data_IF_825417796655
#
_entry.id   IF_825417796655
#
_cell.length_a   1.000
_cell.length_b   1.000
_cell.length_c   1.000
_cell.angle_alpha   90.00
_cell.angle_beta   90.00
_cell.angle_gamma   90.00
#
_symmetry.space_group_name_H-M   'P 1'
#
loop_
_entity.id
_entity.type
_entity.pdbx_description
1 polymer ?
#
# COMPACT_ATOMS: atom_id res chain seq x y z
N UNK A 1 14.85 2.64 -6.94
CA UNK A 1 14.99 2.26 -5.30
C UNK A 1 13.79 2.20 -4.57
N UNK A 2 13.50 1.54 -3.61
CA UNK A 2 11.87 1.60 -2.64
C UNK A 2 11.89 1.24 -1.55
N UNK A 3 11.93 2.04 -0.59
CA UNK A 3 11.92 2.15 1.18
C UNK A 3 10.50 2.00 1.82
N UNK A 4 10.24 1.47 3.02
CA UNK A 4 8.67 1.92 3.36
C UNK A 4 9.44 2.57 4.55
N UNK A 5 8.66 3.54 5.38
CA UNK A 5 8.96 3.66 6.26
C UNK A 5 7.77 3.36 7.34
N UNK A 6 7.75 3.48 9.00
CA UNK A 6 6.65 2.82 9.34
C UNK A 6 6.51 3.29 10.84
N UNK A 7 5.62 3.24 10.98
CA UNK A 7 5.24 3.99 12.42
C UNK A 7 5.38 5.62 12.47
N UNK A 8 5.01 6.14 11.48
CA UNK A 8 5.65 7.77 11.34
C UNK A 8 4.89 8.63 12.31
N UNK A 9 3.56 7.89 12.71
CA UNK A 9 3.20 8.78 13.54
C UNK A 9 3.46 8.82 15.15
N UNK A 10 4.73 8.00 14.91
CA UNK A 10 5.36 8.54 16.94
C UNK A 10 6.38 9.82 16.60
N UNK A 11 6.66 9.85 15.16
CA UNK A 11 7.52 11.42 15.18
C UNK A 11 6.71 12.94 15.51
N UNK A 12 4.75 12.50 15.03
CA UNK A 12 3.94 14.14 14.85
C UNK A 12 3.46 13.77 16.87
N UNK A 13 4.12 13.15 18.15
CA UNK A 13 3.92 13.33 18.92
C UNK A 13 4.32 14.41 19.64
N UNK A 14 3.32 15.12 20.63
CA UNK A 14 3.32 16.38 21.13
C UNK A 14 4.76 16.28 21.63
N UNK A 15 5.65 17.07 22.82
CA UNK A 15 6.59 16.91 23.38
C UNK A 15 6.49 18.39 24.07
N UNK A 16 7.34 18.24 25.35
CA UNK A 16 7.15 19.65 26.42
C UNK A 16 8.30 20.71 25.19
N UNK A 17 9.56 20.04 25.02
CA UNK A 17 10.37 21.01 24.15
C UNK A 17 10.61 19.77 22.71
N UNK A 18 11.28 20.61 22.04
CA UNK A 18 11.71 20.68 20.74
C UNK A 18 13.09 20.54 20.83
N UNK A 19 14.28 19.74 19.92
CA UNK A 19 15.79 20.54 19.73
C UNK A 19 15.43 21.71 19.03
N UNK A 20 15.03 22.03 18.11
CA UNK A 20 14.39 23.28 17.51
C UNK A 20 13.48 24.14 18.35
N UNK A 21 14.05 25.22 18.50
CA UNK A 21 13.40 26.33 19.47
C UNK A 21 12.03 26.77 18.50
N UNK A 22 12.46 26.66 17.41
CA UNK A 22 11.53 27.26 16.34
C UNK A 22 10.11 26.58 16.03
N UNK A 23 10.10 24.94 16.43
CA UNK A 23 9.44 23.80 16.28
C UNK A 23 8.58 23.91 17.65
N UNK A 24 7.39 24.03 17.82
CA UNK A 24 6.19 24.33 19.10
C UNK A 24 5.51 23.15 18.84
N UNK A 25 4.96 22.25 17.64
CA UNK A 25 4.42 21.22 18.09
C UNK A 25 4.64 20.28 17.54
N UNK A 26 4.67 18.80 17.46
CA UNK A 26 4.67 17.52 17.02
C UNK A 26 4.40 17.79 15.64
N UNK A 27 3.40 18.14 14.97
CA UNK A 27 3.50 18.24 13.53
C UNK A 27 4.23 18.77 12.96
N UNK A 28 4.69 19.81 13.42
CA UNK A 28 6.20 20.83 13.22
C UNK A 28 7.45 19.65 12.68
N UNK A 29 7.72 19.06 14.29
CA UNK A 29 8.61 18.53 14.13
C UNK A 29 8.68 17.29 13.20
N UNK A 30 7.54 16.77 12.79
CA UNK A 30 7.34 15.73 11.47
C UNK A 30 7.34 16.02 10.80
N UNK A 31 7.20 17.12 9.88
CA UNK A 31 7.19 18.02 9.11
C UNK A 31 9.07 18.11 8.46
N UNK A 32 9.22 18.77 9.53
CA UNK A 32 10.74 19.22 9.49
C UNK A 32 11.52 18.00 8.94
N UNK A 33 11.16 16.77 10.25
CA UNK A 33 11.77 14.89 9.89
C UNK A 33 11.99 14.71 8.47
N UNK A 34 10.35 14.90 8.08
CA UNK A 34 10.06 14.52 6.22
C UNK A 34 10.74 14.93 5.50
N UNK A 35 10.46 16.41 5.55
CA UNK A 35 11.38 17.32 4.32
C UNK A 35 12.47 17.22 4.37
N UNK A 36 13.43 16.97 6.01
CA UNK A 36 15.02 16.03 5.85
C UNK A 36 15.12 14.95 5.13
N UNK A 37 13.88 13.79 5.48
CA UNK A 37 13.98 11.79 4.81
C UNK A 37 13.83 12.15 3.14
N UNK A 38 12.66 13.19 2.70
CA UNK A 38 13.18 13.28 1.31
C UNK A 38 13.82 14.09 0.58
N UNK A 39 15.22 14.93 1.39
CA UNK A 39 15.75 15.60 0.36
C UNK A 39 17.06 14.32 0.44
N UNK A 40 16.73 13.40 1.52
CA UNK A 40 18.07 12.49 1.29
C UNK A 40 17.67 11.11 0.61
N UNK A 41 16.50 11.24 0.02
CA UNK A 41 15.98 10.03 -0.68
C UNK A 41 15.69 10.43 -1.96
N UNK A 42 15.54 11.76 -2.53
CA UNK A 42 15.56 11.57 -3.68
C UNK A 42 15.16 10.76 -5.04
N UNK A 43 15.89 9.90 -4.87
CA UNK A 43 15.53 8.95 -6.21
C UNK A 43 15.07 7.39 -5.33
N UNK A 44 14.38 7.53 -4.13
CA UNK A 44 13.38 6.24 -3.67
C UNK A 44 12.09 6.43 -4.16
N UNK A 45 11.68 5.39 -4.07
CA UNK A 45 10.48 5.68 -4.25
C UNK A 45 9.47 5.33 -2.45
N UNK A 46 9.31 6.55 -2.23
CA UNK A 46 9.18 5.84 -0.65
C UNK A 46 7.57 6.00 -0.54
N UNK A 47 7.49 4.29 0.27
CA UNK A 47 5.95 4.11 1.11
C UNK A 47 6.19 4.34 2.24
N UNK A 48 4.62 4.76 2.96
CA UNK A 48 4.32 5.23 4.20
C UNK A 48 3.67 4.51 4.74
N UNK A 49 4.02 4.36 6.20
CA UNK A 49 3.33 3.37 6.81
C UNK A 49 2.74 3.89 8.49
N UNK A 50 1.61 3.71 8.93
CA UNK A 50 0.94 4.42 10.33
C UNK A 50 1.82 6.72 10.09
N UNK A 51 1.31 7.25 8.88
CA UNK A 51 1.90 7.68 8.85
C UNK A 51 0.83 8.91 8.94
N UNK A 52 0.71 10.42 9.83
CA UNK A 52 -0.21 11.60 9.89
C UNK A 52 -0.74 11.34 7.81
N UNK A 53 -2.01 11.59 7.84
CA UNK A 53 -2.18 11.99 6.31
C UNK A 53 -1.90 13.18 6.41
N UNK A 54 -1.62 14.21 6.53
CA UNK A 54 -1.66 15.62 6.33
C UNK A 54 -0.14 16.33 6.97
N UNK A 55 0.76 17.24 6.64
CA UNK A 55 1.05 16.91 5.20
C UNK A 55 1.37 15.59 4.42
N UNK A 56 1.13 15.60 3.02
CA UNK A 56 1.59 14.51 2.59
C UNK A 56 2.92 14.65 1.76
N UNK A 57 3.39 13.21 2.72
CA UNK A 57 4.86 13.06 1.92
C UNK A 57 4.82 11.50 1.46
N UNK A 58 5.78 11.55 0.42
CA UNK A 58 6.51 10.26 -0.43
C UNK A 58 5.52 10.33 -1.39
N UNK A 59 5.44 8.63 -1.71
CA UNK A 59 4.76 8.31 -3.01
C UNK A 59 3.83 7.44 -2.93
N UNK A 60 3.93 6.48 -1.91
CA UNK A 60 2.36 6.03 -1.30
C UNK A 60 2.33 5.82 0.24
N UNK A 61 1.33 4.92 0.38
CA UNK A 61 0.83 4.89 1.63
C UNK A 61 0.46 3.88 1.85
N UNK A 62 0.05 2.95 2.58
CA UNK A 62 -0.36 1.70 3.43
C UNK A 62 -1.79 2.44 3.82
N UNK A 63 -2.99 1.60 3.43
CA UNK A 63 -4.29 1.76 3.35
C UNK A 63 -4.81 1.21 4.54
N UNK A 64 -3.88 -0.17 5.39
CA UNK A 64 -4.83 -0.48 6.01
C UNK A 64 -3.83 -1.48 6.69
N UNK A 65 -4.47 -2.42 8.01
CA UNK A 65 -3.84 -2.79 9.02
C UNK A 65 -2.62 -3.99 7.79
N UNK A 66 -2.12 -4.61 8.41
CA UNK A 66 -1.16 -5.64 8.10
C UNK A 66 -1.93 -6.78 7.49
N UNK A 67 -2.01 -7.29 6.23
CA UNK A 67 -3.03 -8.38 5.49
C UNK A 67 -1.95 -9.51 5.26
N UNK A 68 -2.84 -10.27 5.86
CA UNK A 68 -2.34 -11.89 5.37
C UNK A 68 -3.23 -12.54 4.43
N UNK A 69 -2.79 -13.74 4.42
CA UNK A 69 -3.91 -14.85 3.85
C UNK A 69 -5.27 -15.20 3.85
N UNK A 70 -5.89 -14.02 4.48
CA UNK A 70 -7.13 -14.72 4.93
C UNK A 70 -8.21 -13.55 4.02
N UNK A 71 -9.41 -14.45 3.84
CA UNK A 71 -9.71 -13.25 3.02
C UNK A 71 -10.73 -12.06 3.61
N UNK A 72 -10.91 -11.95 5.05
CA UNK A 72 -11.17 -10.78 5.90
C UNK A 72 -10.26 -9.68 5.99
N UNK A 73 -8.66 -10.22 5.40
CA UNK A 73 -7.75 -9.11 5.75
C UNK A 73 -7.79 -8.59 4.39
N UNK A 74 -8.39 -9.04 2.92
CA UNK A 74 -8.53 -8.61 1.52
C UNK A 74 -9.72 -7.79 1.72
N UNK A 75 -10.65 -7.91 2.39
CA UNK A 75 -12.35 -7.26 2.50
C UNK A 75 -11.31 -6.06 3.15
N UNK A 76 -11.32 -6.21 4.41
CA UNK A 76 -10.39 -5.01 5.21
C UNK A 76 -9.79 -3.67 4.23
N UNK A 77 -8.68 -4.44 3.52
CA UNK A 77 -8.19 -3.27 2.63
C UNK A 77 -8.58 -2.78 1.27
N UNK A 78 -9.88 -3.60 1.34
CA UNK A 78 -10.82 -3.16 -0.09
C UNK A 78 -11.72 -1.87 0.70
N UNK A 79 -12.31 -2.07 1.81
CA UNK A 79 -13.14 -1.48 2.82
C UNK A 79 -12.23 0.45 2.54
N UNK A 80 -11.20 -0.06 3.61
CA UNK A 80 -10.10 1.10 3.17
C UNK A 80 -10.14 1.90 2.24
N UNK A 81 -9.82 1.53 1.12
CA UNK A 81 -9.42 2.07 0.02
C UNK A 81 -11.44 2.39 -0.48
N UNK A 82 -12.40 1.67 -0.01
CA UNK A 82 -13.47 2.34 -0.56
C UNK A 82 -13.95 3.43 0.11
N UNK A 83 -13.46 3.59 1.64
CA UNK A 83 -13.80 4.61 2.59
C UNK A 83 -12.83 5.56 2.59
N UNK A 84 -11.56 5.28 1.68
CA UNK A 84 -10.58 6.44 1.73
C UNK A 84 -10.10 6.73 -0.22
N UNK A 85 -11.23 6.60 -0.54
CA UNK A 85 -10.75 6.73 -2.25
C UNK A 85 -10.28 7.75 -2.69
N UNK A 86 -10.69 9.29 -1.94
CA UNK A 86 -10.49 10.65 -2.22
C UNK A 86 -8.83 10.69 -2.01
N UNK A 87 -8.42 9.53 -1.13
CA UNK A 87 -6.53 9.53 -0.64
C UNK A 87 -6.10 9.29 -1.87
N UNK A 88 -6.44 8.83 -3.14
CA UNK A 88 -5.73 8.75 -4.43
C UNK A 88 -5.51 10.11 -5.42
N UNK A 89 -5.86 11.44 -4.66
CA UNK A 89 -5.54 12.33 -5.31
C UNK A 89 -4.66 13.18 -4.44
N UNK A 90 -4.01 12.34 -3.23
CA UNK A 90 -2.93 13.04 -2.38
C UNK A 90 -1.79 11.75 -2.61
N UNK A 91 -1.92 10.54 -2.37
CA UNK A 91 -0.86 9.33 -3.04
C UNK A 91 -1.43 8.72 -4.51
N UNK A 92 -0.32 8.63 -4.87
CA UNK A 92 -0.82 8.28 -6.26
C UNK A 92 -0.55 6.51 -6.59
N UNK A 93 0.01 6.29 -5.31
CA UNK A 93 -0.41 4.83 -5.04
C UNK A 93 -0.76 4.24 -3.89
N UNK A 94 -1.71 3.36 -3.64
CA UNK A 94 -1.99 2.75 -2.44
C UNK A 94 -0.85 1.48 -1.78
N UNK A 95 -0.48 1.40 -0.82
CA UNK A 95 -0.05 0.49 -0.66
C UNK A 95 -1.26 -0.90 -0.26
N UNK A 96 -1.83 -1.84 -0.41
CA UNK A 96 -2.50 -2.73 0.06
C UNK A 96 -1.56 -3.75 1.30
N UNK A 97 -0.34 -3.57 1.66
CA UNK A 97 0.24 -4.70 2.36
C UNK A 97 0.52 -5.99 0.99
N UNK A 98 1.70 -6.73 1.21
CA UNK A 98 1.89 -7.57 1.10
C UNK A 98 1.16 -8.66 0.63
N UNK A 99 1.39 -9.30 -0.78
CA UNK A 99 0.74 -10.36 -1.02
C UNK A 99 1.17 -11.65 -0.61
N UNK A 100 0.74 -12.26 -0.06
CA UNK A 100 0.93 -13.30 1.29
C UNK A 100 -0.45 -14.33 0.71
N UNK A 101 0.03 -15.56 0.11
CA UNK A 101 -0.60 -16.30 -0.43
C UNK A 101 -1.11 -18.17 1.00
N UNK A 102 -2.18 -17.84 1.04
CA UNK A 102 -2.55 -18.71 2.30
C UNK A 102 -2.92 -20.28 1.77
N UNK A 103 -1.98 -21.24 1.66
CA UNK A 103 -2.17 -22.49 1.55
C UNK A 103 -3.09 -23.25 -0.16
N UNK A 104 -4.02 -23.97 0.29
CA UNK A 104 -4.71 -24.43 -0.74
C UNK A 104 -5.89 -23.53 -0.74
N UNK A 105 -5.78 -22.34 -0.15
CA UNK A 105 -7.35 -21.50 -0.35
C UNK A 105 -7.26 -20.68 -1.78
N UNK A 106 -7.88 -20.98 -2.47
CA UNK A 106 -7.55 -20.37 -4.03
C UNK A 106 -8.44 -19.28 -4.59
N UNK A 107 -9.68 -18.92 -3.46
CA UNK A 107 -10.84 -18.15 -3.65
C UNK A 107 -9.90 -17.07 -2.42
N UNK A 108 -9.32 -16.76 -1.45
CA UNK A 108 -8.43 -16.33 -0.78
C UNK A 108 -7.29 -15.64 -1.27
N UNK A 109 -6.54 -16.62 -2.09
CA UNK A 109 -5.35 -16.45 -2.88
C UNK A 109 -5.76 -15.41 -3.95
N UNK A 110 -6.90 -15.97 -4.71
CA UNK A 110 -7.70 -14.76 -5.85
C UNK A 110 -8.11 -13.37 -5.33
N UNK A 111 -8.43 -13.51 -4.27
CA UNK A 111 -9.14 -11.65 -3.73
C UNK A 111 -7.63 -10.76 -3.34
N UNK A 112 -6.75 -11.32 -2.70
CA UNK A 112 -5.87 -11.25 -2.40
C UNK A 112 -5.15 -10.39 -3.59
N UNK A 113 -4.17 -11.23 -4.34
CA UNK A 113 -3.58 -11.39 -5.76
C UNK A 113 -4.85 -10.30 -6.22
N UNK A 114 -6.11 -9.95 -6.49
CA UNK A 114 -7.16 -9.04 -7.28
C UNK A 114 -6.87 -7.53 -6.20
N UNK A 115 -6.48 -7.46 -4.78
CA UNK A 115 -6.67 -6.36 -4.25
C UNK A 115 -5.34 -5.95 -4.77
N UNK A 116 -4.28 -6.35 -4.62
CA UNK A 116 -3.78 -5.43 -5.39
C UNK A 116 -3.24 -4.98 -6.36
N UNK A 117 -3.67 -5.89 -7.50
CA UNK A 117 -4.09 -5.19 -8.86
C UNK A 117 -4.92 -3.68 -8.59
N UNK A 118 -6.46 -4.10 -7.96
CA UNK A 118 -7.36 -2.88 -7.42
C UNK A 118 -6.41 -1.54 -6.64
N UNK A 119 -5.93 -1.57 -6.10
CA UNK A 119 -5.22 -0.73 -5.35
C UNK A 119 -4.12 -0.45 -5.92
N UNK A 120 -3.83 -0.31 -7.05
CA UNK A 120 -2.75 -0.17 -8.09
C UNK A 120 -1.36 -0.52 -7.55
N UNK A 121 -0.92 -1.19 -6.66
CA UNK A 121 0.13 -1.55 -6.02
C UNK A 121 0.62 -3.22 -5.42
N UNK A 122 1.12 -3.75 -6.17
CA UNK A 122 1.72 -5.17 -5.97
C UNK A 122 2.82 -5.26 -4.97
N UNK A 123 2.92 -5.47 -4.04
CA UNK A 123 3.91 -5.96 -2.78
C UNK A 123 4.06 -7.17 -2.81
N UNK A 124 5.44 -8.01 -3.07
CA UNK A 124 5.39 -9.54 -2.82
C UNK A 124 6.06 -9.44 -1.72
N UNK A 125 4.83 -10.63 -0.96
CA UNK A 125 5.29 -10.44 0.77
C UNK A 125 6.29 -11.66 0.91
N UNK A 126 6.55 -11.98 2.09
CA UNK A 126 7.32 -12.98 2.87
C UNK A 126 7.09 -14.32 2.41
N UNK A 127 5.86 -15.00 1.74
CA UNK A 127 5.62 -16.32 1.51
C UNK A 127 5.93 -16.33 0.10
N UNK A 128 5.99 -15.46 -0.54
CA UNK A 128 5.64 -15.84 -2.09
C UNK A 128 6.47 -15.92 -2.43
N UNK A 129 7.72 -16.02 -2.51
CA UNK A 129 8.89 -16.68 -2.90
C UNK A 129 9.43 -18.19 -2.50
N UNK A 130 9.42 -18.61 -1.37
CA UNK A 130 10.25 -19.06 -0.79
C UNK A 130 9.77 -20.65 -0.29
N UNK A 131 8.73 -20.79 -0.43
CA UNK A 131 7.72 -21.92 0.52
C UNK A 131 7.13 -22.83 -1.11
N UNK A 132 8.31 -23.64 -1.47
CA UNK A 132 7.72 -24.71 -2.25
C UNK A 132 6.51 -25.53 -2.25
N UNK A 133 5.46 -25.47 -1.15
CA UNK A 133 4.72 -26.62 -0.21
C UNK A 133 3.11 -26.06 -0.72
N UNK A 134 3.11 -25.07 -1.78
CA UNK A 134 2.94 -24.11 -2.47
C UNK A 134 2.07 -24.34 -4.06
N UNK A 135 1.84 -26.07 -4.56
CA UNK A 135 1.85 -25.78 -5.53
C UNK A 135 0.46 -25.58 -6.37
N UNK A 136 -0.24 -25.79 -5.53
CA UNK A 136 -1.63 -25.18 -6.01
C UNK A 136 -1.78 -23.54 -6.54
N UNK A 137 -0.40 -22.57 -5.81
CA UNK A 137 -0.78 -21.10 -6.01
C UNK A 137 0.55 -21.06 -7.15
N UNK A 138 1.20 -21.67 -7.93
CA UNK A 138 2.18 -21.48 -8.71
C UNK A 138 1.82 -20.34 -9.91
N UNK A 139 0.34 -20.73 -10.14
CA UNK A 139 -0.25 -19.93 -11.17
C UNK A 139 -0.70 -18.41 -10.94
N UNK A 140 -0.77 -18.12 -9.82
CA UNK A 140 -0.86 -16.62 -8.77
C UNK A 140 0.48 -16.49 -9.17
N UNK A 141 1.21 -17.02 -8.29
CA UNK A 141 2.76 -16.91 -8.26
C UNK A 141 3.31 -15.80 -9.46
N UNK A 142 2.99 -16.95 -10.49
CA UNK A 142 3.56 -16.20 -12.05
C UNK A 142 3.05 -15.39 -12.50
N UNK A 143 1.38 -15.02 -12.08
CA UNK A 143 0.70 -13.90 -12.37
C UNK A 143 1.19 -13.13 -11.62
N UNK A 144 1.27 -12.89 -10.35
CA UNK A 144 1.66 -11.83 -9.69
C UNK A 144 3.21 -11.03 -10.15
N UNK A 145 4.32 -12.45 -10.40
CA UNK A 145 5.53 -12.06 -10.68
C UNK A 145 5.35 -11.17 -11.89
N UNK A 146 4.84 -11.67 -12.40
CA UNK A 146 4.21 -11.12 -14.33
C UNK A 146 3.85 -9.54 -14.20
N UNK A 147 2.83 -9.57 -13.67
CA UNK A 147 2.23 -8.34 -13.32
C UNK A 147 3.25 -7.56 -12.59
N UNK A 148 4.16 -8.00 -11.40
CA UNK A 148 4.97 -6.93 -10.50
C UNK A 148 6.17 -6.30 -11.16
N UNK A 149 7.06 -7.30 -12.33
CA UNK A 149 7.96 -7.56 -12.67
C UNK A 149 7.90 -7.19 -13.89
N UNK A 150 8.76 -6.40 -14.56
CA UNK A 150 9.35 -6.36 -15.81
C UNK A 150 10.73 -7.35 -15.58
N UNK A 151 10.96 -7.53 -14.44
CA UNK A 151 12.81 -7.92 -14.34
C UNK A 151 13.32 -8.50 -13.03
N UNK A 152 12.98 -7.98 -12.64
CA UNK A 152 13.46 -8.41 -10.47
C UNK A 152 12.77 -8.73 -9.89
N UNK A 153 13.39 -9.52 -9.12
CA UNK A 153 12.50 -10.48 -7.70
C UNK A 153 12.40 -9.45 -6.71
N UNK A 154 12.18 -8.19 -6.41
CA UNK A 154 12.50 -7.32 -5.28
C UNK A 154 11.18 -6.64 -5.65
N UNK A 155 9.55 -7.40 -5.77
CA UNK A 155 8.74 -6.42 -6.73
C UNK A 155 8.05 -5.54 -5.67
N UNK A 156 7.93 -4.96 -6.49
CA UNK A 156 6.41 -3.62 -6.35
C UNK A 156 6.29 -3.83 -7.24
N UNK A 157 5.08 -3.84 -8.24
CA UNK A 157 4.74 -3.06 -9.36
C UNK A 157 3.77 -1.83 -8.91
N UNK A 158 4.04 -1.12 -9.48
CA UNK A 158 3.30 0.25 -9.60
C UNK A 158 2.49 0.18 -10.76
N UNK A 159 1.32 -0.13 -10.74
CA UNK A 159 0.56 -0.42 -11.84
C UNK A 159 -0.39 0.94 -12.05
N UNK A 160 0.01 2.21 -11.51
CA UNK A 160 -0.82 3.28 -11.60
C UNK A 160 -1.67 3.74 -10.50
N UNK A 161 -2.87 4.68 -10.90
CA UNK A 161 -3.65 5.06 -10.27
C UNK A 161 -4.53 3.75 -9.95
N UNK A 162 -4.76 3.58 -8.38
CA UNK A 162 -6.28 3.07 -7.68
C UNK A 162 -7.33 2.68 -8.72
N UNK A 163 -7.98 1.84 -8.31
CA UNK A 163 -9.39 1.73 -8.87
C UNK A 163 -9.95 2.25 -7.78
N UNK A 164 -11.40 3.14 -8.43
CA UNK A 164 -12.15 3.93 -7.49
C UNK A 164 -13.58 2.82 -7.32
N UNK A 165 -13.82 3.38 -5.81
CA UNK A 165 -15.37 2.56 -5.72
C UNK A 165 -16.29 3.08 -6.62
N UNK A 166 -17.35 2.02 -7.07
CA UNK A 166 -18.30 2.61 -7.54
C UNK A 166 -19.40 3.46 -6.15
N UNK A 167 -20.15 4.81 -6.90
CA UNK A 167 -20.74 5.24 -5.44
C UNK A 167 -21.75 4.29 -5.30
N UNK A 168 -21.71 4.37 -3.84
CA UNK A 168 -22.75 4.07 -3.25
C UNK A 168 -22.35 2.43 -3.08
N UNK A 169 -21.10 2.42 -3.50
CA UNK A 169 -20.37 0.63 -3.24
C UNK A 169 -19.52 0.51 -2.04
N UNK A 170 -20.01 -0.58 -1.53
CA UNK A 170 -18.79 -0.92 -0.13
C UNK A 170 -17.92 -2.40 -0.72
N UNK A 171 -16.83 -2.08 -1.20
CA UNK A 171 -15.67 -2.80 -1.62
C UNK A 171 -15.79 -3.60 -2.50
N UNK A 172 -16.75 -3.84 -3.31
CA UNK A 172 -17.11 -4.91 -4.60
C UNK A 172 -17.03 -4.28 -6.00
N UNK A 173 -17.21 -3.20 -6.05
CA UNK A 173 -17.53 -2.73 -7.34
C UNK A 173 -16.23 -1.68 -7.71
N UNK A 174 -15.36 -1.45 -8.31
CA UNK A 174 -14.42 -0.95 -8.78
C UNK A 174 -14.23 -0.20 -9.83
N UNK A 175 -13.77 1.39 -10.23
CA UNK A 175 -13.47 1.77 -11.65
C UNK A 175 -12.25 2.37 -11.19
N UNK A 176 -11.13 1.96 -12.46
CA UNK A 176 -9.93 2.44 -12.66
C UNK A 176 -10.25 4.31 -12.92
N UNK A 177 -9.37 4.90 -12.44
CA UNK A 177 -9.64 6.21 -12.31
C UNK A 177 -9.72 6.51 -13.81
N UNK A 178 -9.79 7.79 -14.46
CA UNK A 178 -10.08 7.72 -15.94
C UNK A 178 -10.99 6.65 -16.96
N UNK A 179 -11.21 5.47 -16.70
CA UNK A 179 -11.60 4.77 -17.29
C UNK A 179 -13.17 4.59 -17.41
N UNK A 180 -14.06 4.30 -18.12
CA UNK A 180 -15.56 3.76 -18.20
C UNK A 180 -15.18 2.57 -17.71
N UNK A 181 -14.41 1.49 -17.51
CA UNK A 181 -14.53 0.07 -17.59
C UNK A 181 -14.58 0.03 -16.03
N UNK A 182 -15.47 -0.80 -15.30
CA UNK A 182 -15.60 -1.45 -14.10
C UNK A 182 -14.97 -2.89 -13.73
N UNK A 183 -14.02 -3.00 -13.00
CA UNK A 183 -13.62 -4.57 -12.49
C UNK A 183 -14.09 -4.21 -10.93
N UNK A 184 -14.34 -5.67 -10.71
CA UNK A 184 -14.76 -6.77 -9.61
C UNK A 184 -13.68 -7.08 -8.45
#
# INVERSE_FOLDING_TARGET
RFIKLDFLNSGSVEADRYYNSAVTTGMQAYTEGMQYVESQLNDFFIDLSISPLFPNFGHARRISCDAWGKISDSQYVLNSLSLGWWLDRLYPFNDPDHIVFAGNNDGANRIRYTTGVITGMILLGDNFSLQGSYKGLEAYRQQALRTAINKEVNAVAMLGNSFRPVEGSLANIFLRGGTDNVFY
#
